data_IF_057592605946
#
_entry.id   IF_057592605946
#
_cell.length_a   1.000
_cell.length_b   1.000
_cell.length_c   1.000
_cell.angle_alpha   90.00
_cell.angle_beta   90.00
_cell.angle_gamma   90.00
#
_symmetry.space_group_name_H-M   'P 1'
#
loop_
_entity.id
_entity.type
_entity.pdbx_description
1 polymer ?
#
# COMPACT_ATOMS: atom_id res chain seq x y z
N UNK A 1 -8.69 -1.35 -11.59
CA UNK A 1 -7.69 -2.22 -11.42
C UNK A 1 -8.28 -2.97 -12.79
N UNK A 2 -7.72 -3.52 -13.79
CA UNK A 2 -7.98 -4.51 -15.00
C UNK A 2 -8.31 -5.82 -14.08
N UNK A 3 -9.07 -6.16 -14.51
CA UNK A 3 -9.07 -8.09 -14.64
C UNK A 3 -8.13 -8.57 -14.57
N UNK A 4 -8.13 -10.12 -14.06
CA UNK A 4 -6.74 -10.73 -14.33
C UNK A 4 -6.99 -11.51 -15.57
N UNK A 5 -7.73 -12.15 -15.92
CA UNK A 5 -8.26 -12.25 -17.55
C UNK A 5 -7.96 -11.08 -18.80
N UNK A 6 -7.96 -10.05 -17.85
CA UNK A 6 -7.23 -8.77 -19.54
C UNK A 6 -5.84 -8.84 -19.46
N UNK A 7 -5.30 -8.44 -18.29
CA UNK A 7 -3.72 -8.26 -18.49
C UNK A 7 -3.24 -9.73 -17.17
N UNK A 8 -2.47 -9.68 -17.45
CA UNK A 8 -1.35 -10.38 -16.60
C UNK A 8 -0.79 -9.65 -15.48
N UNK A 9 -1.66 -9.68 -14.04
CA UNK A 9 -1.44 -8.54 -13.20
C UNK A 9 -0.43 -8.46 -12.33
N UNK A 10 0.07 -9.77 -12.05
CA UNK A 10 1.03 -10.29 -11.49
C UNK A 10 2.52 -9.75 -12.03
N UNK A 11 2.76 -9.69 -13.48
CA UNK A 11 3.55 -9.48 -14.50
C UNK A 11 3.73 -7.36 -13.95
N UNK A 12 4.92 -7.26 -14.30
CA UNK A 12 4.99 -5.63 -13.90
C UNK A 12 5.40 -5.28 -15.16
N UNK A 13 4.60 -5.21 -15.87
CA UNK A 13 4.61 -4.68 -17.37
C UNK A 13 4.35 -3.29 -18.21
N UNK A 14 5.32 -3.23 -19.10
CA UNK A 14 5.25 -1.46 -18.89
C UNK A 14 3.60 -1.71 -19.87
N UNK A 15 3.13 -1.86 -20.67
CA UNK A 15 1.47 -1.70 -20.78
C UNK A 15 0.66 -1.97 -19.83
N UNK A 16 0.89 -2.19 -18.37
CA UNK A 16 0.00 -1.83 -17.47
C UNK A 16 -0.25 -0.62 -16.59
N UNK A 17 0.98 -0.26 -17.19
CA UNK A 17 0.73 1.16 -16.60
C UNK A 17 0.13 2.62 -17.50
N UNK A 18 -0.77 2.27 -18.35
CA UNK A 18 -1.69 3.10 -19.06
C UNK A 18 -2.27 3.23 -18.26
N UNK A 19 -2.91 2.17 -17.28
CA UNK A 19 -4.28 2.50 -16.96
C UNK A 19 -4.14 3.19 -15.19
N UNK A 20 -2.61 2.88 -14.68
CA UNK A 20 -2.10 3.78 -13.43
C UNK A 20 -2.03 5.41 -14.10
N UNK A 21 -1.65 5.44 -15.12
CA UNK A 21 -1.25 7.10 -15.81
C UNK A 21 -2.64 7.75 -16.00
N UNK A 22 -3.10 6.67 -16.50
CA UNK A 22 -4.70 7.79 -16.62
C UNK A 22 -5.85 7.81 -15.12
N UNK A 23 -5.51 7.24 -14.13
CA UNK A 23 -6.15 7.43 -12.78
C UNK A 23 -5.54 8.51 -12.04
N UNK A 24 -3.98 8.42 -12.10
CA UNK A 24 -3.01 9.27 -11.11
C UNK A 24 -3.56 10.97 -11.92
N UNK A 25 -3.53 11.14 -13.26
CA UNK A 25 -3.54 12.01 -14.12
C UNK A 25 -4.86 12.39 -13.60
N UNK A 26 -6.19 12.18 -13.25
CA UNK A 26 -7.22 12.00 -12.99
C UNK A 26 -7.17 12.43 -11.49
N UNK A 27 -6.81 11.99 -10.51
CA UNK A 27 -7.05 12.15 -8.86
C UNK A 27 -5.74 14.09 -8.90
N UNK A 28 -4.76 14.11 -9.43
CA UNK A 28 -4.18 15.30 -10.11
C UNK A 28 -5.02 16.26 -10.30
N UNK A 29 -5.85 16.07 -11.67
CA UNK A 29 -6.51 16.90 -11.81
C UNK A 29 -7.97 17.67 -11.31
N UNK A 30 -8.12 16.38 -10.75
CA UNK A 30 -9.00 17.00 -9.44
C UNK A 30 -8.39 17.26 -7.89
N UNK A 31 -7.22 17.68 -7.93
CA UNK A 31 -6.24 18.59 -6.61
C UNK A 31 -6.05 17.46 -5.72
N UNK A 32 -6.41 15.56 -6.02
CA UNK A 32 -5.37 14.83 -4.88
C UNK A 32 -4.24 14.43 -5.51
N UNK A 33 -3.64 14.06 -4.78
CA UNK A 33 -1.95 13.74 -4.80
C UNK A 33 -1.76 12.00 -5.75
N UNK A 34 -2.64 11.53 -5.38
CA UNK A 34 -2.40 9.76 -5.42
C UNK A 34 -3.92 9.56 -5.71
N UNK A 35 -4.09 8.37 -6.75
CA UNK A 35 -5.07 7.62 -6.88
C UNK A 35 -5.34 6.41 -6.33
N UNK A 36 -6.75 6.08 -5.51
CA UNK A 36 -6.69 4.93 -4.94
C UNK A 36 -7.62 4.12 -6.52
N UNK A 37 -7.21 3.34 -6.91
CA UNK A 37 -7.80 2.05 -7.97
C UNK A 37 -9.01 1.04 -7.24
N UNK A 38 -9.99 0.90 -7.69
CA UNK A 38 -11.03 -0.15 -7.31
C UNK A 38 -10.72 -1.10 -8.41
N UNK A 39 -10.98 -2.66 -7.88
CA UNK A 39 -11.08 -3.78 -8.57
C UNK A 39 -12.29 -3.51 -9.55
N UNK A 40 -12.68 -4.47 -10.41
CA UNK A 40 -13.85 -4.99 -11.58
C UNK A 40 -14.73 -4.83 -10.87
N UNK A 41 -15.07 -5.34 -9.58
CA UNK A 41 -16.12 -5.86 -8.40
C UNK A 41 -16.32 -4.54 -7.59
N UNK A 42 -15.53 -3.34 -7.82
CA UNK A 42 -15.92 -2.55 -7.24
C UNK A 42 -15.19 -2.67 -5.12
N UNK A 43 -14.28 -3.33 -5.33
CA UNK A 43 -13.04 -3.35 -4.27
C UNK A 43 -12.02 -2.77 -4.35
N UNK A 44 -11.18 -2.27 -3.22
CA UNK A 44 -9.99 -1.81 -3.33
C UNK A 44 -9.19 -3.00 -3.67
N UNK A 45 -8.27 -2.60 -4.69
CA UNK A 45 -7.12 -3.34 -5.34
C UNK A 45 -5.94 -2.43 -4.67
N UNK A 46 -5.42 -1.41 -5.25
CA UNK A 46 -3.93 -0.76 -5.07
C UNK A 46 -3.98 0.96 -5.38
N UNK A 47 -2.93 1.70 -4.75
CA UNK A 47 -2.84 2.77 -5.69
C UNK A 47 -2.24 2.71 -7.10
N UNK A 48 -1.80 3.91 -7.70
CA UNK A 48 -1.63 4.07 -9.20
C UNK A 48 -0.42 3.07 -9.41
N UNK A 49 0.82 3.21 -8.12
CA UNK A 49 1.96 2.67 -8.15
C UNK A 49 2.41 1.82 -7.32
N UNK A 50 1.13 1.42 -6.33
CA UNK A 50 1.30 1.23 -4.47
C UNK A 50 0.80 0.11 -4.16
N UNK A 51 0.85 -0.68 -3.53
CA UNK A 51 0.27 -1.16 -2.48
C UNK A 51 -0.36 -0.68 -1.37
N UNK A 52 -1.79 -1.19 -1.34
CA UNK A 52 -2.29 -0.29 0.22
C UNK A 52 -2.65 -1.37 1.51
N UNK A 53 -2.61 -0.16 2.68
CA UNK A 53 -2.58 -0.78 4.09
C UNK A 53 -3.63 0.34 4.81
N UNK A 54 -4.68 -0.50 5.65
CA UNK A 54 -5.25 0.29 6.58
C UNK A 54 -5.39 -0.54 7.68
N UNK A 55 -5.44 0.37 8.48
CA UNK A 55 -5.64 0.06 10.03
C UNK A 55 -6.71 -0.03 11.01
N UNK A 56 -7.56 -0.92 11.61
CA UNK A 56 -8.59 -1.04 11.80
C UNK A 56 -9.04 -1.80 12.77
N UNK A 57 -9.30 -1.63 14.08
CA UNK A 57 -9.72 -2.41 15.56
C UNK A 57 -8.14 -3.04 15.64
N UNK A 58 -7.14 -2.36 15.56
CA UNK A 58 -5.55 -2.71 15.74
C UNK A 58 -5.31 -3.79 15.00
N UNK A 59 -5.95 -3.87 13.67
CA UNK A 59 -5.72 -5.01 13.17
C UNK A 59 -5.41 -4.19 11.67
N UNK A 60 -4.18 -4.88 11.01
CA UNK A 60 -3.69 -4.63 9.62
C UNK A 60 -4.50 -5.05 8.41
N UNK A 61 -4.83 -4.59 7.85
CA UNK A 61 -5.71 -5.04 6.31
C UNK A 61 -5.15 -4.55 5.05
N UNK A 62 -4.91 -5.88 3.97
CA UNK A 62 -4.61 -5.36 2.75
C UNK A 62 -5.76 -5.78 1.37
N UNK A 63 -5.41 -5.62 0.56
CA UNK A 63 -6.15 -5.90 -0.34
C UNK A 63 -5.53 -7.87 -0.35
N UNK A 64 -6.28 -8.60 -0.86
CA UNK A 64 -6.04 -9.75 -1.56
C UNK A 64 -4.62 -9.88 -2.58
N UNK A 65 -4.27 -10.44 -3.11
CA UNK A 65 -3.69 -11.12 -4.49
C UNK A 65 -4.03 -11.76 -5.90
N UNK A 66 -5.08 -10.58 -5.86
CA UNK A 66 -6.11 -10.62 -6.72
C UNK A 66 -5.63 -10.23 -7.95
N UNK A 67 -5.86 -8.32 -8.04
CA UNK A 67 -6.02 -7.80 -9.19
C UNK A 67 -4.53 -6.53 -9.05
N UNK A 68 -4.35 -6.30 -7.91
CA UNK A 68 -3.44 -5.77 -7.20
C UNK A 68 -1.79 -6.86 -7.40
N UNK A 69 -0.50 -5.73 -7.47
CA UNK A 69 0.78 -6.10 -7.79
C UNK A 69 1.46 -6.82 -6.63
N UNK A 70 1.73 -8.15 -6.45
CA UNK A 70 2.64 -8.79 -5.50
C UNK A 70 3.74 -8.06 -5.18
N UNK A 71 3.49 -7.03 -4.59
CA UNK A 71 4.70 -5.82 -4.57
C UNK A 71 6.01 -6.64 -3.08
N UNK A 72 6.92 -6.44 -3.33
CA UNK A 72 8.20 -6.48 -2.69
C UNK A 72 8.17 -5.61 -1.23
N UNK A 73 7.97 -4.50 -1.32
CA UNK A 73 7.56 -3.45 -0.51
C UNK A 73 6.36 -4.07 0.82
N UNK A 74 5.35 -4.68 0.45
CA UNK A 74 3.94 -5.00 0.66
C UNK A 74 4.49 -6.17 1.40
N UNK A 75 5.58 -7.18 0.91
CA UNK A 75 5.70 -8.31 1.80
C UNK A 75 6.75 -8.00 2.52
N UNK A 76 7.58 -6.99 2.96
CA UNK A 76 8.53 -6.57 3.48
C UNK A 76 6.94 -5.91 5.09
N UNK A 77 6.44 -5.25 4.86
CA UNK A 77 5.38 -4.61 5.81
C UNK A 77 4.92 -5.66 6.75
N UNK A 78 4.35 -6.61 6.15
CA UNK A 78 3.39 -7.95 6.33
C UNK A 78 4.59 -8.41 7.38
N UNK A 79 5.80 -8.85 7.15
CA UNK A 79 6.71 -9.34 7.23
C UNK A 79 6.97 -8.63 9.03
N UNK A 80 7.40 -7.56 8.62
CA UNK A 80 7.36 -6.49 9.81
C UNK A 80 5.81 -6.35 10.95
N UNK A 81 5.06 -6.67 10.37
CA UNK A 81 3.82 -6.69 11.47
C UNK A 81 3.96 -7.82 11.86
N UNK A 82 4.27 -9.10 11.39
CA UNK A 82 4.65 -10.63 12.26
C UNK A 82 5.50 -10.27 13.69
N UNK A 83 6.67 -9.41 13.07
CA UNK A 83 7.60 -9.35 14.60
C UNK A 83 7.33 -8.27 15.54
N UNK A 84 6.32 -7.31 15.18
CA UNK A 84 5.11 -6.65 16.27
C UNK A 84 4.19 -7.49 16.66
N UNK A 85 3.78 -8.85 16.59
CA UNK A 85 2.66 -9.08 16.97
C UNK A 85 1.49 -9.01 16.19
N UNK A 86 1.45 -7.73 15.67
CA UNK A 86 0.48 -6.89 14.66
C UNK A 86 -0.38 -8.65 13.84
N UNK A 87 -1.78 -8.92 13.81
CA UNK A 87 -2.86 -9.14 13.00
C UNK A 87 -2.52 -8.60 11.34
N UNK A 88 -2.14 -9.42 10.58
CA UNK A 88 -2.49 -9.36 9.52
C UNK A 88 -3.52 -9.96 8.88
N UNK A 89 -4.64 -9.32 7.69
CA UNK A 89 -5.52 -9.59 6.94
C UNK A 89 -5.48 -9.48 5.64
N UNK A 90 -5.33 -10.65 5.14
CA UNK A 90 -5.61 -10.02 3.30
C UNK A 90 -6.36 -10.65 3.08
N UNK A 91 -7.60 -9.55 2.61
CA UNK A 91 -9.19 -9.87 2.66
C UNK A 91 -9.42 -8.73 1.43
N UNK A 92 -10.82 -9.02 0.39
CA UNK A 92 -11.46 -7.54 0.37
C UNK A 92 -11.97 -6.22 0.85
N UNK A 93 -11.48 -5.39 0.55
CA UNK A 93 -11.60 -3.95 1.49
C UNK A 93 -12.82 -3.27 0.35
N UNK A 94 -13.65 -2.62 1.17
CA UNK A 94 -14.56 -1.45 0.15
C UNK A 94 -13.90 -0.25 0.55
N UNK A 95 -14.29 0.84 -0.50
CA UNK A 95 -14.45 2.02 -0.01
C UNK A 95 -14.39 3.17 0.83
N UNK A 96 -15.71 2.59 1.25
CA UNK A 96 -15.67 2.90 2.79
C UNK A 96 -15.86 2.46 3.98
N UNK A 97 -15.04 1.14 4.01
CA UNK A 97 -13.92 1.34 5.45
C UNK A 97 -12.99 1.71 5.45
N UNK A 98 -12.10 1.86 4.00
CA UNK A 98 -10.88 3.05 4.19
C UNK A 98 -11.33 4.31 4.83
N UNK A 99 -12.67 4.91 4.38
CA UNK A 99 -12.96 5.85 4.92
C UNK A 99 -12.89 6.03 6.16
N UNK A 100 -13.20 4.90 6.81
CA UNK A 100 -13.38 5.12 8.80
C UNK A 100 -12.09 4.47 9.20
N UNK A 101 -11.22 3.88 8.43
CA UNK A 101 -9.95 3.35 8.76
C UNK A 101 -9.19 4.11 10.08
N UNK A 102 -8.32 3.70 10.69
CA UNK A 102 -8.23 4.66 12.24
C UNK A 102 -6.36 5.01 11.21
N UNK A 103 -5.38 4.43 10.35
CA UNK A 103 -5.27 4.67 9.64
C UNK A 103 -4.73 4.08 8.67
N UNK A 104 -4.12 4.51 7.31
CA UNK A 104 -4.08 4.23 5.89
C UNK A 104 -2.52 4.64 5.83
N UNK A 105 -2.09 3.92 4.56
CA UNK A 105 -0.84 4.04 4.44
C UNK A 105 -0.66 2.96 2.77
N UNK A 106 0.18 3.93 2.05
CA UNK A 106 0.71 3.06 0.40
C UNK A 106 2.10 2.45 0.60
N UNK A 107 2.74 1.58 -0.06
CA UNK A 107 3.96 1.10 0.32
C UNK A 107 3.90 0.78 -1.40
N UNK A 108 5.53 0.77 -1.63
CA UNK A 108 6.24 0.98 -3.27
C UNK A 108 7.32 1.48 -2.54
N UNK A 109 8.37 0.74 -3.89
CA UNK A 109 9.72 0.64 -3.81
C UNK A 109 10.22 2.38 -3.59
N UNK A 110 9.49 3.59 -4.46
CA UNK A 110 9.45 4.41 -4.68
C UNK A 110 9.14 5.25 -3.41
N UNK A 111 7.54 4.82 -3.05
CA UNK A 111 6.73 5.38 -2.30
C UNK A 111 7.43 5.22 -0.56
N UNK A 112 8.04 4.02 -0.90
CA UNK A 112 8.61 3.67 0.44
C UNK A 112 7.00 3.06 1.40
N UNK A 113 6.96 3.63 2.51
CA UNK A 113 5.71 3.51 3.27
C UNK A 113 4.72 4.76 3.29
N UNK A 114 4.13 5.63 2.93
CA UNK A 114 3.49 7.17 2.59
C UNK A 114 2.23 6.94 3.42
N UNK A 115 1.91 7.83 4.52
CA UNK A 115 1.15 7.84 5.23
C UNK A 115 -0.33 8.56 4.52
N UNK A 116 -1.36 8.24 4.27
CA UNK A 116 -2.34 8.76 3.37
C UNK A 116 -3.47 9.31 4.32
N UNK A 117 -3.95 10.51 4.78
CA UNK A 117 -4.46 10.98 5.77
C UNK A 117 -5.85 11.50 5.27
N UNK A 118 -5.72 11.07 4.02
CA UNK A 118 -8.06 11.70 3.67
C UNK A 118 -8.07 11.04 2.22
N UNK A 119 -9.27 10.42 1.88
CA UNK A 119 -9.73 9.60 0.87
C UNK A 119 -11.23 10.29 0.42
N UNK A 120 -11.16 11.05 -0.83
CA UNK A 120 -12.48 11.38 -1.62
C UNK A 120 -12.85 12.51 -0.40
N UNK A 121 -11.98 13.24 0.06
CA UNK A 121 -12.66 14.40 0.81
C UNK A 121 -12.84 14.16 2.65
N UNK A 122 -12.40 12.69 3.56
CA UNK A 122 -12.54 12.02 4.06
C UNK A 122 -11.45 12.13 4.72
N UNK A 123 -11.01 12.67 5.80
CA UNK A 123 -9.94 12.16 7.25
C UNK A 123 -10.02 11.04 7.46
N UNK A 124 -8.71 10.41 7.02
CA UNK A 124 -8.30 9.40 7.86
C UNK A 124 -8.26 9.21 9.25
N UNK A 125 -9.04 8.80 10.28
CA UNK A 125 -8.49 8.57 11.90
C UNK A 125 -8.05 9.94 12.10
N UNK A 126 -6.95 10.65 12.42
CA UNK A 126 -6.86 11.81 13.09
C UNK A 126 -6.26 12.74 12.15
N UNK A 127 -6.35 12.17 10.36
CA UNK A 127 -5.63 13.04 9.81
C UNK A 127 -4.40 13.69 9.41
N UNK A 128 -3.60 12.29 10.11
CA UNK A 128 -2.21 12.71 9.64
C UNK A 128 -1.67 11.34 9.80
N UNK A 129 0.14 10.96 10.30
CA UNK A 129 0.24 9.82 10.32
C UNK A 129 0.42 9.47 11.39
N UNK A 130 -0.57 7.73 11.78
CA UNK A 130 -0.67 7.36 12.80
C UNK A 130 0.36 6.39 13.30
N UNK A 131 0.40 5.94 14.37
CA UNK A 131 1.20 5.50 15.19
C UNK A 131 1.55 4.09 14.97
N UNK A 132 0.68 3.21 14.07
CA UNK A 132 1.14 1.85 13.70
C UNK A 132 1.58 2.24 12.55
N UNK A 133 1.59 3.41 11.34
CA UNK A 133 2.21 3.37 10.22
C UNK A 133 3.66 4.42 10.30
N UNK A 134 3.75 4.22 11.53
CA UNK A 134 5.33 5.11 11.94
C UNK A 134 6.15 4.33 12.20
N UNK A 135 5.45 3.27 13.24
CA UNK A 135 6.67 2.03 13.76
C UNK A 135 7.07 1.37 12.53
N UNK A 136 5.66 0.56 11.56
CA UNK A 136 6.26 0.02 10.43
C UNK A 136 6.83 0.89 9.64
N UNK A 137 6.50 2.03 8.91
CA UNK A 137 7.97 3.27 8.49
C UNK A 137 9.19 3.07 9.44
N UNK A 138 9.37 3.72 10.46
CA UNK A 138 11.17 3.89 11.23
C UNK A 138 11.12 2.36 11.07
N UNK A 139 10.65 1.11 10.77
CA UNK A 139 11.69 -0.37 11.20
C UNK A 139 11.78 -0.37 9.14
N UNK A 140 10.72 -0.33 8.16
CA UNK A 140 11.38 0.15 7.18
C UNK A 140 12.50 0.89 6.32
N UNK A 141 12.66 1.99 7.21
CA UNK A 141 13.87 3.40 6.60
C UNK A 141 15.17 2.10 7.71
N UNK A 142 15.05 1.61 8.91
CA UNK A 142 16.37 1.13 9.74
C UNK A 142 16.56 -0.09 9.00
N UNK A 143 15.80 -0.68 8.04
CA UNK A 143 16.05 -2.24 7.34
C UNK A 143 17.03 -1.82 6.16
N UNK A 144 16.15 -0.73 5.22
CA UNK A 144 17.07 -0.22 3.95
C UNK A 144 18.31 0.41 4.30
N UNK A 145 18.32 0.92 5.10
CA UNK A 145 19.81 1.66 5.54
C UNK A 145 20.64 0.70 6.24
N UNK A 146 20.29 -0.50 6.49
CA UNK A 146 21.10 -1.57 6.98
C UNK A 146 21.80 -1.79 8.60
N UNK A 147 20.46 -1.00 9.13
CA UNK A 147 20.49 -0.38 11.13
C UNK A 147 19.90 -2.50 11.18
N UNK A 148 18.96 -3.33 10.82
CA UNK A 148 18.87 -4.28 11.26
C UNK A 148 19.74 -5.61 10.77
N UNK A 149 20.00 -5.80 11.45
CA UNK A 149 21.41 -6.75 11.32
C UNK A 149 20.70 -8.29 11.23
N UNK A 150 19.59 -8.83 11.50
CA UNK A 150 18.72 -9.56 11.45
C UNK A 150 18.14 -9.61 9.81
N UNK A 151 17.67 -8.48 9.39
CA UNK A 151 17.67 -8.25 8.05
C UNK A 151 18.63 -8.11 6.70
N UNK A 152 19.99 -8.09 7.21
CA UNK A 152 21.29 -8.13 6.48
C UNK A 152 20.90 -8.74 5.04
N UNK A 153 20.59 -9.80 4.76
CA UNK A 153 20.40 -10.79 3.56
C UNK A 153 19.36 -10.19 2.50
N UNK A 154 18.72 -9.07 3.39
CA UNK A 154 17.86 -8.05 1.82
C UNK A 154 18.85 -7.27 1.48
N UNK A 155 19.98 -6.95 1.68
CA UNK A 155 20.23 -6.02 1.11
C UNK A 155 21.62 -6.79 0.64
N UNK A 156 21.66 -6.05 -0.65
CA UNK A 156 23.57 -6.36 -1.61
C UNK A 156 24.02 -4.64 -1.93
N UNK A 157 25.15 -4.70 -0.72
CA UNK A 157 26.38 -4.02 -0.96
C UNK A 157 26.69 -3.52 -2.31
N UNK A 158 26.56 -2.20 -3.13
CA UNK A 158 26.86 -2.20 -3.63
C UNK A 158 28.36 -0.89 -3.40
N UNK A 159 29.87 -1.35 -4.35
CA UNK A 159 30.97 -0.64 -4.21
C UNK A 159 31.43 0.41 -4.89
#
# INVERSE_FOLDING_TARGET
>A
RHHVNITMCKAKANGNYINSMLALNEAISGGAEEALLLDNEGYVAEGSGENIFIVRDGVLHTPELTSCLEGITRATIIDFAKDLGLQVKERRITRDEVYVAEEAFFTGTAAEVLPIRELDGRIIGAGKRGPVTEKLQGMYFDAVKGKLAERSGWLTPVR
#
